data_IF_086749950612
#
_entry.id   IF_086749950612
#
_cell.length_a   1.000
_cell.length_b   1.000
_cell.length_c   1.000
_cell.angle_alpha   90.00
_cell.angle_beta   90.00
_cell.angle_gamma   90.00
#
_symmetry.space_group_name_H-M   'P 1'
#
loop_
_entity.id
_entity.type
_entity.pdbx_description
1 polymer ?
#
# COMPACT_ATOMS: atom_id res chain seq x y z
N UNK A 1 16.79 -30.16 32.11
CA UNK A 1 16.50 -29.81 30.42
C UNK A 1 15.12 -30.16 30.42
N UNK A 2 14.66 -28.49 29.53
CA UNK A 2 13.09 -28.49 29.14
C UNK A 2 13.39 -28.14 27.73
N UNK A 3 13.03 -29.67 26.83
CA UNK A 3 13.18 -29.63 25.41
C UNK A 3 11.71 -28.68 25.08
N UNK A 4 12.50 -27.30 24.64
CA UNK A 4 11.22 -26.50 23.66
C UNK A 4 11.30 -26.85 22.70
N UNK A 5 10.35 -27.38 22.39
CA UNK A 5 9.67 -27.82 21.06
C UNK A 5 9.18 -27.25 20.14
N UNK A 6 10.14 -27.07 19.04
CA UNK A 6 10.11 -26.31 17.73
C UNK A 6 8.70 -26.89 16.99
N UNK A 7 7.60 -26.19 17.64
CA UNK A 7 6.40 -26.67 16.37
C UNK A 7 6.73 -26.16 14.96
N UNK A 8 6.59 -27.05 14.54
CA UNK A 8 7.42 -27.50 13.12
C UNK A 8 6.16 -26.98 12.29
N UNK A 9 6.97 -25.62 11.48
CA UNK A 9 5.79 -24.88 10.74
C UNK A 9 5.25 -25.29 8.98
N UNK A 10 5.00 -27.03 9.21
CA UNK A 10 5.09 -28.11 8.29
C UNK A 10 3.43 -27.62 8.24
N UNK A 11 2.96 -26.99 8.27
CA UNK A 11 1.30 -26.64 8.59
C UNK A 11 0.82 -25.14 7.70
N UNK A 12 1.62 -24.40 7.69
CA UNK A 12 1.68 -23.01 7.28
C UNK A 12 1.50 -22.96 5.51
N UNK A 13 0.55 -22.53 4.61
CA UNK A 13 0.53 -22.61 3.61
C UNK A 13 0.94 -20.42 3.25
N UNK A 14 0.97 -20.33 2.06
CA UNK A 14 1.24 -19.47 1.44
C UNK A 14 0.70 -19.12 0.53
N UNK A 15 -0.56 -18.34 0.00
CA UNK A 15 -0.77 -18.30 -1.43
C UNK A 15 -0.01 -17.52 -1.95
N UNK A 16 0.41 -17.69 -2.98
CA UNK A 16 1.05 -16.02 -4.07
C UNK A 16 0.08 -16.16 -5.24
N UNK A 17 0.20 -15.12 -5.27
CA UNK A 17 -0.45 -14.78 -6.84
C UNK A 17 0.66 -14.73 -7.99
N UNK A 18 0.08 -15.45 -9.47
CA UNK A 18 1.22 -15.83 -10.27
C UNK A 18 0.47 -15.24 -11.70
N UNK A 19 1.04 -15.46 -12.68
CA UNK A 19 0.76 -14.81 -13.65
C UNK A 19 0.18 -16.04 -14.64
N UNK A 20 -0.09 -16.00 -16.10
CA UNK A 20 -0.76 -17.03 -16.48
C UNK A 20 0.50 -18.33 -17.18
N UNK A 21 1.54 -18.01 -16.89
CA UNK A 21 2.98 -19.15 -16.69
C UNK A 21 2.57 -19.90 -15.46
N UNK A 22 2.12 -19.22 -14.66
CA UNK A 22 2.34 -19.81 -13.32
C UNK A 22 3.76 -19.39 -12.76
N UNK A 23 4.28 -18.44 -12.92
CA UNK A 23 5.20 -17.93 -12.22
C UNK A 23 4.95 -16.49 -11.25
N UNK A 24 5.36 -16.30 -10.19
CA UNK A 24 5.37 -14.82 -9.56
C UNK A 24 4.39 -13.90 -10.30
N UNK A 25 3.34 -12.89 -10.26
CA UNK A 25 3.25 -12.20 -11.06
C UNK A 25 4.22 -10.55 -10.95
N UNK A 26 4.71 -10.54 -10.12
CA UNK A 26 5.79 -9.19 -10.18
C UNK A 26 7.00 -9.81 -9.68
N UNK A 27 7.87 -8.75 -9.57
CA UNK A 27 9.38 -8.62 -8.23
C UNK A 27 9.24 -8.83 -6.78
N UNK A 28 8.18 -8.50 -6.13
CA UNK A 28 7.72 -8.54 -5.03
C UNK A 28 7.25 -9.70 -4.69
N UNK A 29 6.23 -10.47 -5.64
CA UNK A 29 5.59 -11.81 -5.49
C UNK A 29 6.01 -12.64 -5.23
N UNK A 30 7.67 -12.38 -6.14
CA UNK A 30 8.81 -13.62 -6.24
C UNK A 30 9.83 -13.43 -5.01
N UNK A 31 9.94 -12.11 -4.59
CA UNK A 31 10.77 -11.99 -3.35
C UNK A 31 10.01 -12.97 -2.21
N UNK A 32 8.65 -12.70 -2.17
CA UNK A 32 8.36 -12.90 -0.99
C UNK A 32 8.05 -14.36 -1.26
N UNK A 33 7.80 -15.02 -2.15
CA UNK A 33 7.94 -16.52 -2.49
C UNK A 33 9.46 -17.32 -2.24
N UNK A 34 10.35 -16.82 -2.66
CA UNK A 34 11.87 -17.36 -2.24
C UNK A 34 11.61 -16.99 -0.73
N UNK A 35 11.26 -16.14 0.12
CA UNK A 35 11.35 -15.57 1.88
C UNK A 35 10.84 -17.10 2.25
N UNK A 36 9.64 -16.83 1.63
CA UNK A 36 8.33 -17.43 2.71
C UNK A 36 8.79 -19.15 2.30
N UNK A 37 9.29 -19.82 0.86
CA UNK A 37 9.52 -20.95 0.67
C UNK A 37 10.85 -21.25 1.61
N UNK A 38 11.72 -20.51 2.17
CA UNK A 38 12.81 -20.45 2.89
C UNK A 38 12.78 -20.35 4.46
N UNK A 39 11.56 -19.94 4.69
CA UNK A 39 11.04 -20.18 6.05
C UNK A 39 10.34 -21.15 6.31
N UNK A 40 9.93 -21.91 5.39
CA UNK A 40 9.61 -23.63 5.21
C UNK A 40 8.11 -23.20 5.05
N UNK A 41 7.51 -22.73 4.40
CA UNK A 41 5.73 -22.36 4.02
C UNK A 41 5.58 -23.25 2.91
N UNK A 42 4.36 -23.85 2.98
CA UNK A 42 3.84 -24.39 1.87
C UNK A 42 3.52 -23.79 0.83
N UNK A 43 3.83 -22.88 -0.44
CA UNK A 43 3.92 -22.04 -1.33
C UNK A 43 2.76 -22.89 -2.43
N UNK A 44 1.64 -22.08 -2.42
CA UNK A 44 0.59 -22.03 -3.19
C UNK A 44 0.28 -21.27 -4.50
N UNK A 45 0.30 -21.78 -5.50
CA UNK A 45 0.31 -20.60 -6.58
C UNK A 45 -1.22 -20.44 -6.66
N UNK A 46 -1.66 -19.04 -7.32
CA UNK A 46 -2.67 -18.94 -7.69
C UNK A 46 -3.22 -17.84 -8.36
N UNK A 47 -4.06 -18.03 -9.60
CA UNK A 47 -4.43 -17.12 -10.75
C UNK A 47 -5.75 -15.82 -10.45
N UNK A 48 -6.39 -16.49 -10.26
CA UNK A 48 -7.92 -15.83 -10.02
C UNK A 48 -7.87 -15.79 -8.54
N UNK A 49 -8.98 -14.94 -8.02
CA UNK A 49 -10.14 -14.86 -6.58
C UNK A 49 -10.60 -16.21 -6.48
N UNK A 50 -10.96 -16.94 -7.33
CA UNK A 50 -11.75 -18.18 -7.08
C UNK A 50 -11.13 -19.16 -7.03
N UNK A 51 -9.84 -19.37 -6.92
CA UNK A 51 -8.61 -20.49 -6.71
C UNK A 51 -8.56 -20.57 -5.26
N UNK A 52 -8.34 -19.13 -4.92
CA UNK A 52 -8.55 -18.75 -3.24
C UNK A 52 -9.74 -19.51 -2.40
N UNK A 53 -10.47 -19.37 -3.03
CA UNK A 53 -11.76 -20.46 -2.57
C UNK A 53 -11.81 -21.84 -2.34
N UNK A 54 -11.45 -22.23 -3.46
CA UNK A 54 -11.55 -23.73 -3.69
C UNK A 54 -10.10 -24.38 -3.30
N UNK A 55 -9.23 -23.42 -3.03
CA UNK A 55 -7.78 -23.89 -2.15
C UNK A 55 -7.89 -23.65 -1.22
N UNK A 56 -9.28 -23.61 -0.16
CA UNK A 56 -9.74 -23.53 0.93
C UNK A 56 -8.73 -22.32 2.05
N UNK A 57 -8.28 -21.19 1.40
CA UNK A 57 -7.06 -20.22 1.78
C UNK A 57 -8.15 -20.32 3.47
N UNK A 58 -7.30 -19.96 4.18
CA UNK A 58 -8.33 -19.98 5.73
C UNK A 58 -7.50 -18.43 6.52
N UNK A 59 -8.22 -18.21 7.44
CA UNK A 59 -8.00 -16.46 7.85
C UNK A 59 -6.16 -16.62 8.29
N UNK A 60 -5.69 -17.51 8.73
CA UNK A 60 -4.18 -17.99 9.34
C UNK A 60 -2.94 -17.64 8.72
N UNK A 61 -3.55 -18.16 7.37
CA UNK A 61 -2.57 -18.35 6.12
C UNK A 61 -2.47 -16.89 5.42
N UNK A 62 -0.74 -17.45 4.48
CA UNK A 62 -0.34 -15.79 4.44
C UNK A 62 -1.36 -15.09 2.57
N UNK A 63 -1.31 -14.70 2.54
CA UNK A 63 -1.36 -14.01 0.93
C UNK A 63 -0.40 -13.06 0.60
N UNK A 64 -0.18 -13.02 -0.76
CA UNK A 64 0.83 -12.15 -1.70
C UNK A 64 -0.18 -11.88 -3.06
N UNK A 65 -0.41 -10.93 -2.93
CA UNK A 65 -1.38 -10.76 -3.69
C UNK A 65 -1.87 -8.50 -4.16
N UNK A 66 -1.80 -8.54 -4.79
CA UNK A 66 -2.64 -6.96 -5.50
C UNK A 66 -3.37 -6.76 -4.61
N UNK A 67 -3.49 -5.34 -3.72
CA UNK A 67 -4.29 -4.86 -2.65
C UNK A 67 -5.68 -5.10 -2.67
N UNK A 68 -6.61 -4.91 -3.94
CA UNK A 68 -7.68 -5.13 -4.28
C UNK A 68 -8.06 -6.44 -3.77
N UNK A 69 -7.17 -7.50 -4.18
CA UNK A 69 -7.38 -8.94 -4.23
C UNK A 69 -7.49 -9.25 -2.16
N UNK A 70 -6.39 -8.58 -1.51
CA UNK A 70 -6.10 -8.94 -0.18
C UNK A 70 -7.43 -8.81 0.75
N UNK A 71 -8.05 -6.66 0.02
CA UNK A 71 -9.02 -6.01 0.59
C UNK A 71 -10.24 -7.36 0.16
N UNK A 72 -10.75 -7.65 -0.80
CA UNK A 72 -11.79 -8.46 -0.85
C UNK A 72 -11.88 -9.78 0.03
N UNK A 73 -10.46 -10.54 0.17
CA UNK A 73 -10.40 -11.32 0.73
C UNK A 73 -10.66 -11.34 2.38
N UNK A 74 -10.19 -10.03 3.00
CA UNK A 74 -10.33 -9.88 4.15
C UNK A 74 -12.17 -9.57 4.40
N UNK A 75 -12.50 -8.56 3.22
CA UNK A 75 -13.51 -8.65 3.56
C UNK A 75 -14.82 -9.87 3.79
N UNK A 76 -14.29 -11.25 2.99
CA UNK A 76 -14.92 -12.48 3.07
C UNK A 76 -14.54 -13.17 5.02
N UNK A 77 -13.62 -12.40 4.75
CA UNK A 77 -13.08 -13.07 6.58
C UNK A 77 -14.05 -11.93 7.71
N UNK A 78 -15.09 -11.00 7.15
CA UNK A 78 -15.66 -10.16 8.01
C UNK A 78 -14.54 -8.96 8.62
N UNK A 79 -13.13 -8.81 7.99
CA UNK A 79 -12.12 -7.92 7.96
C UNK A 79 -12.77 -6.80 7.33
N UNK A 80 -12.93 -5.51 8.02
CA UNK A 80 -12.32 -3.97 7.15
C UNK A 80 -11.05 -3.63 7.31
N UNK A 81 -10.38 -3.24 6.35
CA UNK A 81 -8.90 -2.52 7.10
C UNK A 81 -9.55 -0.90 6.50
N UNK A 82 -9.64 -0.15 7.03
CA UNK A 82 -9.40 0.99 7.31
C UNK A 82 -8.17 2.01 6.28
N UNK A 83 -8.84 2.83 5.26
CA UNK A 83 -7.73 3.78 5.01
C UNK A 83 -6.89 4.38 5.88
N UNK A 84 -5.43 4.07 5.57
CA UNK A 84 -4.89 4.81 6.35
C UNK A 84 -4.26 6.23 5.38
N UNK A 85 -4.71 7.42 5.75
CA UNK A 85 -4.36 8.82 5.59
C UNK A 85 -2.94 9.65 6.30
N UNK A 86 -3.25 10.22 7.02
CA UNK A 86 -2.89 11.62 7.76
C UNK A 86 -3.22 11.16 9.28
N UNK A 87 -3.07 10.56 10.12
CA UNK A 87 -3.41 10.33 11.72
C UNK A 87 -2.83 11.90 12.30
N UNK A 88 -4.03 12.01 12.73
CA UNK A 88 -3.74 13.55 13.84
C UNK A 88 -2.38 13.39 14.60
N UNK A 89 -1.98 12.06 15.00
CA UNK A 89 -0.74 12.27 15.85
C UNK A 89 0.28 12.67 14.66
N UNK A 90 0.68 12.63 13.74
CA UNK A 90 1.46 12.92 12.26
C UNK A 90 1.28 14.21 12.08
N UNK A 91 0.22 15.31 12.56
CA UNK A 91 -0.21 16.43 11.96
C UNK A 91 1.61 17.48 12.17
N UNK A 92 2.12 17.06 13.36
CA UNK A 92 3.33 18.31 13.53
C UNK A 92 3.95 18.15 12.90
N UNK A 93 4.68 16.97 11.91
CA UNK A 93 5.12 16.43 10.85
C UNK A 93 4.94 16.64 9.26
N UNK A 94 3.47 17.03 8.95
CA UNK A 94 3.50 16.93 7.86
C UNK A 94 3.84 18.23 6.74
N UNK A 95 4.16 19.28 7.57
CA UNK A 95 5.19 20.30 7.02
C UNK A 95 4.54 21.15 5.79
N UNK A 96 2.95 21.04 5.58
CA UNK A 96 2.89 21.78 4.94
C UNK A 96 0.72 21.23 5.15
N UNK A 97 -0.22 22.48 4.54
CA UNK A 97 -1.53 22.50 4.63
C UNK A 97 -2.00 20.82 3.73
N UNK A 98 -2.80 19.99 4.61
CA UNK A 98 -3.70 18.89 4.13
C UNK A 98 -5.09 19.22 4.03
N UNK A 99 -6.16 19.23 3.63
CA UNK A 99 -6.91 19.64 3.18
C UNK A 99 -7.99 18.54 2.48
N UNK A 100 -9.35 18.49 2.91
CA UNK A 100 -10.13 17.54 1.75
C UNK A 100 -10.94 18.30 0.63
N UNK A 101 -11.16 17.69 -0.45
CA UNK A 101 -12.01 18.32 -0.98
C UNK A 101 -13.07 17.11 -2.38
N UNK A 102 -13.58 17.55 -3.06
CA UNK A 102 -13.77 16.79 -4.40
C UNK A 102 -13.27 17.01 -5.62
N UNK A 103 -12.91 15.78 -6.29
CA UNK A 103 -11.92 15.64 -7.87
C UNK A 103 -12.92 16.91 -8.70
N UNK A 104 -14.33 16.91 -8.74
CA UNK A 104 -14.31 17.89 -9.61
C UNK A 104 -14.45 20.05 -9.18
N UNK A 105 -14.61 19.47 -8.09
CA UNK A 105 -13.83 21.27 -7.37
C UNK A 105 -12.71 21.26 -7.55
N UNK A 106 -11.90 20.63 -7.30
CA UNK A 106 -10.49 21.11 -8.11
C UNK A 106 -10.48 21.03 -9.54
N UNK A 107 -11.01 20.39 -10.71
CA UNK A 107 -10.91 20.44 -11.25
C UNK A 107 -11.75 21.88 -12.34
N UNK A 108 -12.50 22.51 -11.87
CA UNK A 108 -13.66 23.52 -11.79
C UNK A 108 -12.84 24.84 -10.51
N UNK A 109 -11.58 24.95 -10.27
CA UNK A 109 -11.38 25.88 -9.34
C UNK A 109 -9.83 26.30 -10.20
N UNK A 110 -9.49 26.72 -11.01
CA UNK A 110 -7.94 26.99 -11.48
C UNK A 110 -7.30 28.06 -10.66
N UNK A 111 -7.81 28.94 -9.99
CA UNK A 111 -7.09 29.87 -9.01
C UNK A 111 -6.81 28.77 -7.94
N UNK A 112 -7.14 27.64 -7.83
CA UNK A 112 -6.81 27.09 -6.50
C UNK A 112 -5.39 26.27 -7.01
N UNK A 113 -4.79 25.90 -8.21
CA UNK A 113 -3.33 25.52 -8.94
C UNK A 113 -2.29 26.13 -8.56
N UNK A 114 -0.76 25.29 -8.18
CA UNK A 114 -0.94 24.24 -8.32
C UNK A 114 -1.35 23.75 -7.27
N UNK A 115 -1.84 22.75 -6.85
CA UNK A 115 -2.52 22.03 -5.85
C UNK A 115 -2.13 20.10 -5.73
N UNK A 116 -1.81 19.81 -5.20
CA UNK A 116 -0.93 18.10 -4.74
C UNK A 116 -2.46 17.38 -4.73
N UNK A 117 -2.83 16.50 -5.23
CA UNK A 117 -4.25 15.94 -5.12
C UNK A 117 -4.06 14.10 -5.32
N UNK A 118 -4.56 13.54 -4.25
CA UNK A 118 -4.45 12.16 -4.34
C UNK A 118 -5.85 11.82 -3.65
N UNK A 119 -6.52 10.63 -4.04
CA UNK A 119 -7.93 9.93 -3.95
C UNK A 119 -7.93 9.70 -2.27
N UNK A 120 -9.04 9.79 -1.55
CA UNK A 120 -9.30 9.56 -0.13
C UNK A 120 -9.12 8.21 -0.15
N UNK A 121 -9.69 6.91 -1.18
CA UNK A 121 -10.02 5.48 -1.01
C UNK A 121 -9.98 4.90 -2.45
N UNK A 122 -8.89 4.38 -2.01
CA UNK A 122 -8.93 3.62 -3.42
C UNK A 122 -7.40 3.90 -4.08
N UNK A 123 -7.38 3.46 -5.05
CA UNK A 123 -6.20 3.81 -5.76
C UNK A 123 -7.10 4.69 -7.49
N UNK A 124 -8.41 5.80 -7.06
CA UNK A 124 -9.00 6.15 -8.87
C UNK A 124 -7.69 7.28 -9.38
N UNK A 125 -7.17 7.88 -8.39
CA UNK A 125 -5.92 8.69 -8.67
C UNK A 125 -4.58 8.32 -8.07
N UNK A 126 -3.60 8.36 -8.49
CA UNK A 126 -2.26 8.72 -7.99
C UNK A 126 -1.79 9.80 -7.81
N UNK A 127 -1.56 9.93 -6.37
CA UNK A 127 -1.12 11.46 -6.13
C UNK A 127 -0.07 11.83 -7.05
N UNK A 128 -1.01 13.33 -7.48
CA UNK A 128 0.05 14.31 -8.39
C UNK A 128 -0.63 15.63 -8.40
N UNK A 129 0.83 15.88 -8.65
CA UNK A 129 0.78 17.85 -9.00
C UNK A 129 -0.41 18.16 -10.16
N UNK A 130 -1.61 19.11 -9.57
CA UNK A 130 -2.21 19.95 -10.56
C UNK A 130 -2.27 21.16 -10.60
N UNK A 131 -1.57 21.21 -12.41
CA UNK A 131 -1.11 22.69 -12.81
C UNK A 131 -2.15 23.12 -13.71
N UNK A 132 -3.03 22.36 -14.62
CA UNK A 132 -3.94 22.31 -15.17
C UNK A 132 -4.97 21.51 -15.47
N UNK A 133 -6.16 21.40 -16.31
CA UNK A 133 -7.34 20.91 -16.74
C UNK A 133 -6.31 19.74 -16.88
N UNK A 134 -5.65 19.46 -17.17
CA UNK A 134 -5.05 18.36 -18.63
C UNK A 134 -4.50 17.12 -17.44
N UNK A 135 -3.75 17.62 -16.42
CA UNK A 135 -3.48 16.51 -15.51
C UNK A 135 -4.26 15.82 -14.52
N UNK A 136 -5.52 16.41 -15.04
CA UNK A 136 -6.68 15.58 -14.38
C UNK A 136 -7.06 14.44 -15.55
N UNK A 137 -6.88 14.23 -16.72
CA UNK A 137 -7.24 13.38 -17.83
C UNK A 137 -6.99 11.64 -17.13
N UNK A 138 -8.02 11.71 -16.99
CA UNK A 138 -7.88 9.66 -17.09
C UNK A 138 -8.00 9.51 -15.63
N UNK A 139 -8.43 10.24 -15.12
CA UNK A 139 -8.69 10.59 -12.97
C UNK A 139 -10.51 10.17 -12.80
N UNK A 140 -11.30 10.04 -13.95
CA UNK A 140 -12.70 10.11 -14.05
C UNK A 140 -13.33 11.13 -13.17
N UNK A 141 -12.45 11.99 -13.49
CA UNK A 141 -13.16 13.38 -12.99
C UNK A 141 -14.81 13.70 -13.93
N UNK A 142 -15.43 13.51 -14.64
CA UNK A 142 -16.29 13.61 -15.25
C UNK A 142 -17.75 12.74 -14.80
N UNK A 143 -16.82 11.55 -14.52
CA UNK A 143 -17.98 10.47 -14.81
C UNK A 143 -18.47 10.20 -12.99
N UNK A 144 -17.51 10.46 -11.76
CA UNK A 144 -17.39 10.23 -10.26
C UNK A 144 -16.65 11.22 -9.66
N UNK A 145 -17.83 12.16 -9.03
CA UNK A 145 -17.49 13.06 -8.30
C UNK A 145 -16.64 12.39 -6.68
N UNK A 146 -15.61 12.24 -6.64
CA UNK A 146 -15.06 11.43 -5.75
C UNK A 146 -14.53 12.30 -4.04
N UNK A 147 -13.69 11.83 -3.26
CA UNK A 147 -13.42 12.40 -2.18
C UNK A 147 -11.94 12.53 -2.46
N UNK A 148 -11.10 13.73 -2.15
CA UNK A 148 -9.47 13.75 -2.38
C UNK A 148 -8.67 14.49 -1.04
N UNK A 149 -7.67 14.09 -0.93
CA UNK A 149 -7.15 14.70 -0.27
C UNK A 149 -6.13 15.78 -0.81
N UNK A 150 -5.91 16.92 -0.59
CA UNK A 150 -5.18 18.05 -1.42
C UNK A 150 -4.44 18.49 -0.67
N UNK A 151 -2.97 19.20 -0.61
CA UNK A 151 -2.33 20.03 0.09
C UNK A 151 -1.33 20.60 -1.10
N UNK A 152 -0.85 22.20 -0.30
CA UNK A 152 0.65 22.47 -1.13
C UNK A 152 1.48 21.48 -1.96
N UNK A 153 1.88 22.10 -3.09
CA UNK A 153 2.63 21.48 -3.49
C UNK A 153 4.36 21.37 -2.69
N UNK A 154 4.73 20.38 -2.65
CA UNK A 154 5.99 20.14 -2.21
C UNK A 154 7.06 19.18 -2.73
N UNK A 155 8.49 20.06 -2.66
CA UNK A 155 9.62 19.32 -3.68
C UNK A 155 10.28 18.33 -2.54
N UNK A 156 10.12 17.24 -2.15
CA UNK A 156 11.06 16.08 -1.80
C UNK A 156 12.20 15.88 -2.01
N UNK A 157 13.22 16.27 -1.70
CA UNK A 157 14.66 15.87 -2.25
C UNK A 157 14.94 14.35 -2.02
N UNK A 158 14.15 13.73 -1.02
CA UNK A 158 14.57 12.70 -0.35
C UNK A 158 13.33 11.87 -0.06
N UNK A 159 13.12 10.57 0.04
CA UNK A 159 12.03 10.01 0.26
C UNK A 159 12.41 8.46 1.42
N UNK A 160 12.10 8.32 2.17
CA UNK A 160 12.48 6.33 2.91
C UNK A 160 11.16 6.36 3.74
N UNK A 161 10.76 5.18 3.26
CA UNK A 161 9.85 3.96 3.82
C UNK A 161 10.50 3.75 5.22
N UNK A 162 9.78 3.74 6.33
CA UNK A 162 9.72 3.39 7.47
C UNK A 162 8.76 1.83 7.61
N UNK A 163 9.20 0.69 7.81
CA UNK A 163 8.64 -0.54 8.43
C UNK A 163 8.11 -0.73 9.84
N UNK A 164 6.95 -0.27 10.25
CA UNK A 164 6.74 -0.63 11.40
C UNK A 164 5.80 -1.47 12.08
N UNK A 165 5.80 -2.32 12.78
CA UNK A 165 4.93 -3.46 13.05
C UNK A 165 4.89 -3.47 14.81
N UNK A 166 4.04 -3.58 15.62
CA UNK A 166 3.76 -3.74 16.86
C UNK A 166 4.52 -2.37 17.80
N UNK A 167 3.92 -1.26 17.31
CA UNK A 167 4.69 -0.46 17.76
C UNK A 167 6.64 -0.52 18.04
N UNK A 168 7.01 -1.25 16.90
CA UNK A 168 8.83 -1.03 16.52
C UNK A 168 8.71 -0.76 15.24
N UNK A 169 10.03 -0.49 15.01
CA UNK A 169 10.58 -0.17 13.63
C UNK A 169 11.25 -1.32 13.20
N UNK A 170 10.90 -1.84 12.39
CA UNK A 170 11.18 -3.14 11.37
C UNK A 170 13.10 -2.97 10.56
N UNK A 171 12.59 -1.78 10.01
CA UNK A 171 13.42 -1.10 8.45
C UNK A 171 12.80 -0.12 8.43
N UNK A 172 13.83 0.63 8.15
CA UNK A 172 14.23 2.20 6.95
C UNK A 172 14.85 2.00 5.59
N UNK A 173 14.09 2.09 4.46
CA UNK A 173 14.88 1.98 3.53
C UNK A 173 14.64 3.06 2.52
N UNK A 174 15.63 3.60 1.90
CA UNK A 174 15.18 4.72 0.73
C UNK A 174 14.18 4.34 -0.01
N UNK A 175 13.53 5.46 -0.31
CA UNK A 175 12.19 5.12 -1.48
C UNK A 175 12.67 5.93 -2.61
N UNK A 176 12.94 7.32 -2.73
CA UNK A 176 13.15 8.08 -4.04
C UNK A 176 13.71 9.70 -3.18
N UNK A 177 14.66 10.20 -4.34
CA UNK A 177 15.43 11.09 -4.29
C UNK A 177 17.10 10.92 -4.26
N UNK A 178 17.34 11.77 -3.59
CA UNK A 178 19.04 11.94 -4.00
C UNK A 178 19.41 10.74 -2.33
N UNK A 179 19.91 9.83 -3.20
CA UNK A 179 20.68 8.55 -1.87
C UNK A 179 21.68 9.25 -1.20
N UNK A 180 22.13 10.74 -1.14
CA UNK A 180 23.16 11.24 -0.47
C UNK A 180 22.50 12.31 0.56
N UNK A 181 21.37 12.25 0.61
CA UNK A 181 20.43 12.77 1.73
C UNK A 181 19.97 11.51 3.31
N UNK A 182 19.80 11.92 3.97
CA UNK A 182 19.77 10.69 4.98
C UNK A 182 18.58 11.51 5.79
N UNK A 183 17.78 10.36 6.52
CA UNK A 183 16.48 11.27 7.04
C UNK A 183 17.43 11.32 8.93
N UNK A 184 16.10 12.25 8.94
CA UNK A 184 16.78 12.43 10.94
C UNK A 184 16.30 11.41 11.37
N UNK A 185 16.82 10.46 12.31
CA UNK A 185 16.61 9.75 12.95
C UNK A 185 15.59 10.31 14.23
N UNK A 186 15.93 11.29 14.96
CA UNK A 186 14.84 12.11 15.84
C UNK A 186 13.64 12.65 15.14
N UNK A 187 13.39 12.15 13.93
CA UNK A 187 11.89 12.74 13.33
C UNK A 187 11.53 10.83 13.38
N UNK A 188 11.88 9.68 13.28
CA UNK A 188 11.60 8.79 13.11
C UNK A 188 11.37 7.88 14.63
N UNK A 189 12.25 8.55 15.48
CA UNK A 189 12.03 7.56 16.83
C UNK A 189 11.34 8.30 17.84
#
# INVERSE_FOLDING_TARGET
>A
MKNGTHKIVSDMRAFIQCNSTGHPCNTNAFAAFEGLRTMGYECVFFQKYEELIEGNHRKEELIVSGIGMIERRLQDFGIRCAAINYPKELDKYLGRRIWKSTINKIANTPASWPVFVKSVEGKRLSGRIVNSIHDLMGSGCCDDNYEVLCSEPVNFIAEWRVFVRYGKILDIRPYKGDWKVHYAPSVIE
#
